data_IF_497625051365
#
_entry.id   IF_497625051365
#
_cell.length_a   1.000
_cell.length_b   1.000
_cell.length_c   1.000
_cell.angle_alpha   90.00
_cell.angle_beta   90.00
_cell.angle_gamma   90.00
#
_symmetry.space_group_name_H-M   'P 1'
#
loop_
_entity.id
_entity.type
_entity.pdbx_description
1 polymer ?
#
# COMPACT_ATOMS: atom_id res chain seq x y z
N UNK A 1 -2.84 37.68 21.14
CA UNK A 1 -3.60 37.20 20.41
C UNK A 1 -2.87 35.61 20.51
N UNK A 2 -3.87 34.71 20.48
CA UNK A 2 -4.16 33.44 20.37
C UNK A 2 -4.31 32.66 19.15
N UNK A 3 -3.16 31.60 18.84
CA UNK A 3 -3.67 31.05 17.85
C UNK A 3 -4.59 30.14 17.74
N UNK A 4 -5.65 29.87 17.30
CA UNK A 4 -6.48 28.59 17.28
C UNK A 4 -5.76 27.73 16.63
N UNK A 5 -5.34 26.43 16.80
CA UNK A 5 -5.26 25.37 16.28
C UNK A 5 -6.31 24.63 15.56
N UNK A 6 -6.82 24.74 14.08
CA UNK A 6 -7.66 23.98 13.43
C UNK A 6 -7.43 22.44 13.38
N UNK A 7 -7.53 21.67 14.38
CA UNK A 7 -7.08 20.26 14.05
C UNK A 7 -8.00 19.52 12.81
N UNK A 8 -7.03 18.74 12.05
CA UNK A 8 -7.81 18.57 10.48
C UNK A 8 -8.76 17.06 10.85
N UNK A 9 -10.01 17.39 10.62
CA UNK A 9 -11.34 15.99 10.23
C UNK A 9 -11.04 15.58 9.86
N UNK A 10 -10.53 14.25 10.00
CA UNK A 10 -10.32 12.90 9.09
C UNK A 10 -11.70 12.06 8.95
N UNK A 11 -12.22 12.92 7.91
CA UNK A 11 -13.58 11.97 7.17
C UNK A 11 -12.81 10.74 6.97
N UNK A 12 -13.03 9.82 7.87
CA UNK A 12 -12.58 8.29 7.77
C UNK A 12 -13.24 7.21 6.23
N UNK A 13 -13.50 8.20 5.36
CA UNK A 13 -13.98 6.94 4.19
C UNK A 13 -12.52 6.93 4.01
N UNK A 14 -12.29 5.29 5.02
CA UNK A 14 -10.32 4.88 4.74
C UNK A 14 -10.30 4.20 3.06
N UNK A 15 -10.26 5.04 2.11
CA UNK A 15 -9.64 4.66 1.00
C UNK A 15 -8.10 4.24 0.57
N UNK A 16 -8.02 3.08 0.54
CA UNK A 16 -6.42 3.08 0.14
C UNK A 16 -6.80 3.26 -0.80
N UNK A 17 -5.40 3.78 -0.96
CA UNK A 17 -4.79 3.99 -2.40
C UNK A 17 -3.80 3.56 -2.73
N UNK A 18 -3.45 2.90 -3.76
CA UNK A 18 -2.41 1.82 -4.56
C UNK A 18 -1.81 1.98 -5.81
N UNK A 19 -0.91 2.66 -5.83
CA UNK A 19 -0.16 2.86 -6.83
C UNK A 19 0.90 1.42 -7.40
N UNK A 20 0.80 1.26 -9.19
CA UNK A 20 1.31 0.12 -9.30
C UNK A 20 2.12 0.79 -10.41
N UNK A 21 3.01 0.05 -11.16
CA UNK A 21 3.75 -0.02 -12.34
C UNK A 21 3.57 -1.58 -13.34
N UNK A 22 3.78 -1.42 -14.60
CA UNK A 22 3.89 -2.08 -15.75
C UNK A 22 5.19 -2.99 -15.67
N UNK A 23 5.04 -4.15 -14.89
CA UNK A 23 6.27 -4.72 -14.65
C UNK A 23 6.78 -6.09 -16.15
N UNK A 24 5.59 -5.65 -17.35
CA UNK A 24 6.38 -6.08 -18.25
C UNK A 24 7.86 -6.32 -18.62
N UNK A 25 8.03 -7.22 -19.73
CA UNK A 25 9.48 -6.94 -20.30
C UNK A 25 9.61 -5.38 -21.38
N UNK A 26 8.18 -5.53 -22.21
CA UNK A 26 8.28 -4.21 -23.41
C UNK A 26 7.15 -4.13 -22.82
N UNK A 27 6.74 -3.26 -21.96
CA UNK A 27 5.54 -2.43 -21.55
C UNK A 27 4.89 -1.67 -22.50
N UNK A 28 5.43 -1.22 -23.73
CA UNK A 28 4.70 -1.10 -24.89
C UNK A 28 3.83 -1.69 -25.88
N UNK A 29 4.77 -3.07 -26.05
CA UNK A 29 4.07 -4.22 -26.75
C UNK A 29 2.44 -4.43 -26.74
N UNK A 30 2.09 -4.58 -27.66
CA UNK A 30 0.80 -5.19 -27.36
C UNK A 30 -0.01 -6.22 -27.86
N UNK A 31 0.94 -7.33 -28.23
CA UNK A 31 0.43 -9.11 -27.56
C UNK A 31 0.62 -9.34 -26.14
N UNK A 32 1.06 -8.59 -25.25
CA UNK A 32 1.20 -9.65 -23.96
C UNK A 32 0.40 -8.49 -23.41
N UNK A 33 -0.33 -9.46 -22.03
CA UNK A 33 -1.59 -8.96 -21.20
C UNK A 33 -0.19 -8.07 -20.29
N UNK A 34 -0.97 -6.82 -19.74
CA UNK A 34 -0.13 -5.86 -19.13
C UNK A 34 -0.27 -6.34 -17.45
N UNK A 35 1.36 -6.95 -17.12
CA UNK A 35 1.25 -7.25 -15.50
C UNK A 35 1.40 -6.08 -14.90
N UNK A 36 0.77 -5.95 -13.76
CA UNK A 36 1.31 -4.85 -12.87
C UNK A 36 1.47 -5.12 -11.26
N UNK A 37 2.57 -4.41 -11.12
CA UNK A 37 3.34 -4.27 -9.63
C UNK A 37 3.05 -3.11 -8.92
N UNK A 38 3.18 -3.32 -7.45
CA UNK A 38 2.84 -2.36 -6.71
C UNK A 38 4.38 -1.78 -6.52
N UNK A 39 4.37 -0.81 -5.70
CA UNK A 39 5.35 -0.05 -5.16
C UNK A 39 5.23 -0.71 -4.19
N UNK A 40 6.45 -0.34 -2.87
CA UNK A 40 6.59 -0.83 -1.49
C UNK A 40 5.41 0.24 -0.79
N UNK A 41 5.15 -0.08 0.35
CA UNK A 41 4.48 0.85 1.25
C UNK A 41 4.75 2.62 1.53
N UNK A 42 6.23 2.31 1.40
CA UNK A 42 6.74 3.70 1.82
C UNK A 42 6.85 4.58 0.10
N UNK A 43 7.17 3.93 -0.64
CA UNK A 43 7.34 4.49 -2.07
C UNK A 43 5.80 5.05 -2.30
N UNK A 44 5.17 4.09 -2.15
CA UNK A 44 3.49 4.30 -2.43
C UNK A 44 2.93 5.77 -1.63
N UNK A 45 3.54 6.16 -0.47
CA UNK A 45 3.14 7.20 0.23
C UNK A 45 3.73 8.31 -0.14
N UNK A 46 4.80 8.31 -0.45
CA UNK A 46 5.58 9.45 -0.74
C UNK A 46 5.12 9.89 -2.48
N UNK A 47 4.62 8.51 -3.11
CA UNK A 47 4.01 8.86 -4.77
C UNK A 47 2.49 9.83 -4.13
N UNK A 48 2.06 9.37 -3.38
CA UNK A 48 0.99 9.82 -2.78
C UNK A 48 0.82 10.94 -2.49
N UNK A 49 1.71 11.06 -1.19
CA UNK A 49 1.42 12.61 -0.62
C UNK A 49 2.47 13.90 -2.17
N UNK A 50 3.24 13.39 -3.30
CA UNK A 50 3.34 14.03 -4.15
C UNK A 50 2.46 14.60 -4.90
N UNK A 51 2.05 13.68 -5.32
CA UNK A 51 0.40 13.41 -6.28
C UNK A 51 -0.87 14.44 -5.59
N UNK A 52 -0.77 14.35 -4.10
CA UNK A 52 -2.01 15.05 -3.19
C UNK A 52 -1.51 16.56 -3.08
N UNK A 53 0.03 16.86 -3.37
CA UNK A 53 0.77 18.15 -3.25
C UNK A 53 0.68 18.82 -4.61
N UNK A 54 -0.37 18.34 -5.80
CA UNK A 54 0.34 18.69 -6.85
C UNK A 54 1.69 18.77 -8.00
N UNK A 55 2.54 18.00 -6.95
CA UNK A 55 3.54 17.74 -7.75
C UNK A 55 3.54 17.76 -8.96
N UNK A 56 4.82 17.72 -9.97
CA UNK A 56 4.62 17.68 -11.44
C UNK A 56 5.58 15.94 -11.59
N UNK A 57 5.99 15.86 -10.75
CA UNK A 57 7.32 14.86 -10.48
C UNK A 57 7.44 14.46 -9.35
N UNK A 58 8.06 13.29 -9.17
CA UNK A 58 8.48 12.48 -7.79
C UNK A 58 9.50 12.53 -8.05
N UNK A 59 10.70 12.11 -7.31
CA UNK A 59 12.65 11.36 -7.72
C UNK A 59 12.06 10.09 -6.26
N UNK A 60 12.33 8.70 -6.52
CA UNK A 60 12.75 7.51 -6.03
C UNK A 60 14.19 7.75 -6.19
N UNK A 61 14.89 6.76 -5.30
CA UNK A 61 15.99 5.84 -5.46
C UNK A 61 16.86 5.80 -6.83
N UNK A 62 15.90 4.99 -7.54
CA UNK A 62 16.62 4.17 -9.05
C UNK A 62 15.77 4.99 -10.34
N UNK A 63 14.62 5.83 -9.98
CA UNK A 63 13.73 5.66 -10.82
C UNK A 63 13.12 7.62 -10.06
N UNK A 64 12.29 8.26 -11.45
CA UNK A 64 11.34 9.37 -10.90
C UNK A 64 10.52 9.04 -11.65
N UNK A 65 9.12 9.73 -11.05
CA UNK A 65 7.51 9.28 -11.83
C UNK A 65 7.55 10.63 -12.22
N UNK A 66 7.21 10.45 -13.19
CA UNK A 66 5.98 11.91 -14.40
C UNK A 66 5.04 11.62 -13.93
N UNK A 67 4.42 12.68 -13.22
CA UNK A 67 2.77 12.32 -13.16
C UNK A 67 1.82 13.21 -14.50
N UNK A 68 2.49 13.95 -14.98
CA UNK A 68 1.46 14.20 -16.60
C UNK A 68 2.02 13.28 -17.15
N UNK A 69 2.90 13.07 -17.88
CA UNK A 69 2.68 11.11 -18.52
C UNK A 69 2.60 10.31 -17.93
N UNK A 70 2.04 9.76 -16.35
CA UNK A 70 2.20 8.54 -15.66
C UNK A 70 3.07 7.67 -16.09
N UNK A 71 4.46 7.94 -16.39
CA UNK A 71 5.31 7.29 -16.48
C UNK A 71 6.49 7.41 -15.27
N UNK A 72 7.12 6.13 -15.09
CA UNK A 72 8.36 6.00 -14.11
C UNK A 72 9.72 5.71 -14.94
N UNK A 73 10.38 6.72 -15.08
CA UNK A 73 11.54 6.43 -16.03
C UNK A 73 12.87 6.51 -14.98
N UNK A 74 13.84 5.20 -15.70
CA UNK A 74 14.57 5.11 -14.61
C UNK A 74 15.92 6.15 -14.32
N UNK A 75 16.76 6.24 -13.58
CA UNK A 75 17.51 7.69 -13.40
C UNK A 75 18.88 7.30 -13.93
N UNK A 76 18.84 5.81 -14.69
CA UNK A 76 20.13 5.63 -15.01
C UNK A 76 20.19 4.96 -16.29
N UNK A 77 18.96 5.00 -17.08
CA UNK A 77 18.52 4.50 -19.24
C UNK A 77 17.36 5.60 -19.19
N UNK A 78 17.18 6.17 -19.37
CA UNK A 78 16.22 7.35 -19.87
C UNK A 78 15.15 6.24 -21.18
N UNK A 79 15.57 5.13 -21.70
CA UNK A 79 14.94 4.25 -22.81
C UNK A 79 13.80 3.32 -21.94
N UNK A 80 14.20 3.22 -20.63
CA UNK A 80 13.73 2.29 -19.34
C UNK A 80 12.18 3.29 -19.47
N UNK A 81 11.37 3.11 -19.67
CA UNK A 81 10.16 3.64 -19.26
C UNK A 81 9.23 2.56 -19.21
N UNK A 82 8.42 2.69 -18.17
CA UNK A 82 7.21 2.17 -17.92
C UNK A 82 5.93 2.58 -16.98
N UNK A 83 4.69 2.45 -17.67
CA UNK A 83 3.43 3.14 -17.36
C UNK A 83 2.96 2.88 -16.25
N UNK A 84 2.58 3.71 -15.21
CA UNK A 84 1.71 3.52 -13.88
C UNK A 84 0.85 4.47 -13.84
N UNK A 85 0.12 3.61 -13.06
CA UNK A 85 -0.87 3.67 -12.30
C UNK A 85 -1.71 4.08 -11.11
N UNK A 86 -2.91 4.62 -10.58
CA UNK A 86 -3.60 4.47 -9.20
C UNK A 86 -4.48 3.67 -9.35
N UNK A 87 -4.61 3.14 -8.30
CA UNK A 87 -6.08 2.54 -7.89
C UNK A 87 -6.43 2.91 -6.90
N UNK A 88 -7.77 3.38 -6.28
CA UNK A 88 -8.16 3.68 -5.13
C UNK A 88 -9.09 2.63 -4.63
N UNK A 89 -9.06 1.74 -3.49
CA UNK A 89 -10.04 0.95 -3.34
C UNK A 89 -10.35 1.25 -2.40
N UNK A 90 -11.78 0.93 -2.20
CA UNK A 90 -12.63 0.54 -0.83
C UNK A 90 -12.16 -0.43 -0.27
N UNK A 91 -12.22 0.03 1.15
CA UNK A 91 -11.77 -0.87 1.98
C UNK A 91 -13.11 -1.99 2.34
N UNK A 92 -14.07 -1.82 1.95
CA UNK A 92 -15.02 -2.25 2.07
C UNK A 92 -15.16 -3.61 0.96
N UNK A 93 -14.44 -3.72 -0.02
CA UNK A 93 -14.24 -4.59 -1.35
C UNK A 93 -13.65 -5.68 -0.94
N UNK A 94 -12.55 -6.08 0.38
CA UNK A 94 -12.33 -7.09 0.78
C UNK A 94 -13.07 -7.67 2.26
N UNK A 95 -13.08 -8.76 1.94
CA UNK A 95 -14.13 -9.80 2.51
C UNK A 95 -13.21 -9.78 3.63
N UNK A 96 -12.85 -9.51 5.03
CA UNK A 96 -12.26 -9.77 6.39
C UNK A 96 -12.58 -11.29 6.07
N UNK A 97 -10.94 -12.46 6.05
CA UNK A 97 -10.77 -13.12 6.30
C UNK A 97 -12.19 -14.04 7.47
N UNK A 98 -13.26 -14.51 6.86
CA UNK A 98 -13.94 -14.71 8.01
C UNK A 98 -13.94 -15.74 9.27
N UNK A 99 -13.11 -17.00 8.83
CA UNK A 99 -12.49 -18.13 9.06
C UNK A 99 -11.45 -18.00 10.24
N UNK A 100 -11.32 -15.84 10.68
CA UNK A 100 -10.55 -15.43 12.01
C UNK A 100 -11.94 -15.89 12.94
N UNK A 101 -12.78 -15.03 12.63
CA UNK A 101 -13.72 -15.14 13.31
C UNK A 101 -14.87 -16.03 13.67
N UNK A 102 -14.43 -17.24 13.36
CA UNK A 102 -14.89 -18.25 13.35
C UNK A 102 -14.86 -18.77 14.95
N UNK A 103 -16.08 -18.62 15.94
CA UNK A 103 -16.06 -18.87 16.84
C UNK A 103 -15.74 -20.59 17.44
N UNK A 104 -14.42 -20.88 17.55
CA UNK A 104 -13.75 -22.02 17.97
C UNK A 104 -14.16 -22.21 18.89
N UNK A 105 -15.42 -23.52 19.30
CA UNK A 105 -15.75 -23.41 20.45
C UNK A 105 -15.40 -23.79 21.62
N UNK A 106 -15.05 -22.89 22.27
CA UNK A 106 -14.65 -23.03 23.66
C UNK A 106 -15.06 -24.00 24.67
N UNK A 107 -15.19 -24.95 24.52
CA UNK A 107 -15.09 -26.15 25.32
C UNK A 107 -15.43 -25.73 26.56
N UNK A 108 -16.66 -25.52 27.40
CA UNK A 108 -16.78 -25.33 28.48
C UNK A 108 -16.58 -27.00 29.13
N UNK A 109 -15.17 -26.67 29.57
CA UNK A 109 -14.18 -27.93 30.27
C UNK A 109 -13.20 -27.70 30.47
N UNK A 110 -12.79 -26.30 29.32
CA UNK A 110 -10.93 -26.80 29.37
C UNK A 110 -10.31 -25.55 29.96
N UNK A 111 -10.10 -25.84 31.31
CA UNK A 111 -9.41 -24.83 31.99
C UNK A 111 -8.39 -24.67 31.53
N UNK A 112 -7.80 -22.88 31.17
CA UNK A 112 -6.80 -22.15 30.51
C UNK A 112 -5.66 -21.79 31.70
N UNK A 113 -5.39 -22.94 32.09
CA UNK A 113 -4.61 -22.91 33.39
C UNK A 113 -4.11 -23.81 34.02
N UNK A 114 -2.74 -24.67 33.15
CA UNK A 114 -2.15 -25.88 34.18
C UNK A 114 -1.66 -26.56 33.00
N UNK A 115 -0.22 -26.24 32.44
CA UNK A 115 0.62 -27.24 31.84
C UNK A 115 1.64 -26.53 31.41
N UNK A 116 1.58 -25.14 31.94
CA UNK A 116 3.27 -24.16 32.04
C UNK A 116 3.44 -24.46 32.96
N UNK A 117 4.77 -25.06 34.13
CA UNK A 117 5.17 -25.22 35.17
C UNK A 117 6.19 -24.17 34.78
N UNK A 118 6.26 -23.03 35.16
CA UNK A 118 7.45 -22.32 35.23
C UNK A 118 8.48 -23.06 36.38
N UNK A 119 9.48 -23.59 35.74
CA UNK A 119 10.43 -24.51 36.37
C UNK A 119 11.29 -23.09 36.59
N UNK A 120 11.29 -22.51 38.11
CA UNK A 120 12.19 -21.96 38.42
C UNK A 120 13.90 -22.12 38.07
N UNK A 121 14.49 -21.89 37.45
CA UNK A 121 15.86 -22.60 37.52
C UNK A 121 16.39 -21.19 38.75
N UNK A 122 16.70 -21.91 39.91
CA UNK A 122 17.61 -21.05 40.70
C UNK A 122 16.71 -20.36 41.42
#
# INVERSE_FOLDING_TARGET
>A
MMASYVLPTFNNSLKTVEWMWQSNPNPFSEPEPATWSHYSDLENLIIEEAFQGKQLRVQLDDYFIDFKSNLQISNTDDYKRRPIKRVVRKREDKPLREARFMDLPVSYGRSFGGEYGWVSPF
#
